data_IF_079995952582
#
_entry.id   IF_079995952582
#
_cell.length_a   1.000
_cell.length_b   1.000
_cell.length_c   1.000
_cell.angle_alpha   90.00
_cell.angle_beta   90.00
_cell.angle_gamma   90.00
#
_symmetry.space_group_name_H-M   'P 1'
#
loop_
_entity.id
_entity.type
_entity.pdbx_description
1 polymer ?
#
# COMPACT_ATOMS: atom_id res chain seq x y z
N UNK A 1 -4.60 9.69 -32.87
CA UNK A 1 -4.99 8.58 -32.62
C UNK A 1 -6.79 8.77 -31.09
N UNK A 2 -6.93 9.81 -31.19
CA UNK A 2 -8.30 10.39 -30.55
C UNK A 2 -9.73 9.93 -31.13
N UNK A 3 -10.08 9.89 -32.53
CA UNK A 3 -10.77 9.69 -32.99
C UNK A 3 -11.35 8.68 -32.84
N UNK A 4 -10.39 7.40 -32.62
CA UNK A 4 -10.40 5.59 -33.06
C UNK A 4 -10.61 5.39 -31.80
N UNK A 5 -10.77 6.18 -30.27
CA UNK A 5 -10.72 5.75 -28.84
C UNK A 5 -12.51 5.91 -28.75
N UNK A 6 -12.94 7.43 -29.57
CA UNK A 6 -13.94 8.26 -29.21
C UNK A 6 -15.14 6.43 -30.07
N UNK A 7 -14.64 6.55 -30.98
CA UNK A 7 -15.83 5.63 -31.89
C UNK A 7 -15.75 4.63 -31.06
N UNK A 8 -14.73 3.86 -30.34
CA UNK A 8 -14.79 2.41 -29.68
C UNK A 8 -15.50 2.85 -28.58
N UNK A 9 -15.27 3.46 -27.89
CA UNK A 9 -16.04 4.14 -26.34
C UNK A 9 -17.70 4.05 -26.87
N UNK A 10 -18.00 4.63 -27.60
CA UNK A 10 -19.14 5.04 -28.14
C UNK A 10 -19.97 3.41 -28.64
N UNK A 11 -19.11 2.81 -29.39
CA UNK A 11 -19.63 1.15 -29.31
C UNK A 11 -19.89 0.01 -28.63
N UNK A 12 -19.23 0.48 -27.33
CA UNK A 12 -19.05 -0.66 -25.87
C UNK A 12 -20.27 0.31 -25.17
N UNK A 13 -21.23 1.67 -25.27
CA UNK A 13 -21.62 1.88 -24.69
C UNK A 13 -23.13 1.70 -25.38
N UNK A 14 -23.38 1.26 -26.79
CA UNK A 14 -24.09 1.08 -27.35
C UNK A 14 -24.83 -0.41 -27.06
N UNK A 15 -23.69 -1.09 -27.10
CA UNK A 15 -23.62 -2.60 -27.11
C UNK A 15 -24.32 -2.85 -24.95
N UNK A 16 -23.46 -1.57 -24.61
CA UNK A 16 -23.61 -2.23 -22.95
C UNK A 16 -25.38 -1.51 -22.97
N UNK A 17 -25.74 -0.79 -23.39
CA UNK A 17 -26.86 -0.42 -23.78
C UNK A 17 -27.85 -1.30 -24.29
N UNK A 18 -27.55 -2.20 -25.05
CA UNK A 18 -28.70 -3.16 -25.85
C UNK A 18 -28.68 -4.71 -25.19
N UNK A 19 -28.01 -4.52 -23.99
CA UNK A 19 -27.82 -5.47 -23.14
C UNK A 19 -26.74 -6.95 -23.06
N UNK A 20 -25.27 -6.55 -23.80
CA UNK A 20 -24.43 -7.03 -23.45
C UNK A 20 -24.00 -6.77 -22.11
N UNK A 21 -23.71 -8.14 -21.48
CA UNK A 21 -23.27 -7.93 -19.96
C UNK A 21 -21.89 -7.68 -20.02
N UNK A 22 -20.56 -8.63 -21.22
CA UNK A 22 -19.67 -7.99 -21.16
C UNK A 22 -18.90 -6.29 -21.68
N UNK A 23 -19.98 -5.85 -22.26
CA UNK A 23 -20.05 -4.39 -22.53
C UNK A 23 -20.41 -3.77 -21.08
N UNK A 24 -21.44 -3.77 -20.71
CA UNK A 24 -22.12 -3.23 -19.59
C UNK A 24 -20.62 -3.34 -18.34
N UNK A 25 -20.31 -4.91 -17.66
CA UNK A 25 -19.12 -5.27 -16.73
C UNK A 25 -17.74 -3.91 -17.32
N UNK A 26 -17.73 -4.04 -18.12
CA UNK A 26 -16.68 -3.32 -19.07
C UNK A 26 -16.93 -1.35 -19.02
N UNK A 27 -18.02 -0.97 -19.05
CA UNK A 27 -18.41 0.37 -18.57
C UNK A 27 -18.59 0.12 -16.98
N UNK A 28 -19.08 -0.26 -16.45
CA UNK A 28 -19.40 -0.21 -15.04
C UNK A 28 -18.01 -0.51 -14.50
N UNK A 29 -16.98 -1.20 -14.54
CA UNK A 29 -15.47 -1.27 -14.26
C UNK A 29 -14.96 -0.30 -14.20
N UNK A 30 -15.39 0.77 -15.24
CA UNK A 30 -15.00 2.18 -15.30
C UNK A 30 -15.53 3.12 -14.58
N UNK A 31 -16.75 3.23 -14.63
CA UNK A 31 -17.45 4.04 -14.00
C UNK A 31 -17.41 3.94 -12.74
N UNK A 32 -17.57 2.60 -11.84
CA UNK A 32 -17.65 2.15 -10.40
C UNK A 32 -16.33 1.42 -10.44
N UNK A 33 -15.17 1.65 -10.58
CA UNK A 33 -13.89 0.88 -10.31
C UNK A 33 -14.20 0.28 -8.95
N UNK A 34 -13.73 -0.93 -8.57
CA UNK A 34 -13.47 -1.30 -6.77
C UNK A 34 -12.53 -0.25 -6.53
N UNK A 35 -12.57 0.33 -5.54
CA UNK A 35 -12.15 1.16 -4.14
C UNK A 35 -11.12 0.17 -4.35
N UNK A 36 -9.84 0.22 -4.82
CA UNK A 36 -8.64 -0.10 -4.75
C UNK A 36 -7.44 0.24 -3.94
N UNK A 37 -7.48 1.50 -4.26
CA UNK A 37 -6.40 2.33 -3.52
C UNK A 37 -6.68 3.68 -3.05
N UNK A 38 -7.69 3.80 -2.11
CA UNK A 38 -7.95 4.59 -1.46
C UNK A 38 -6.92 5.20 -0.46
N UNK A 39 -6.63 6.05 -0.25
CA UNK A 39 -5.39 6.73 1.02
C UNK A 39 -6.15 6.40 2.51
N UNK A 40 -5.55 5.78 2.90
CA UNK A 40 -6.14 5.32 4.53
C UNK A 40 -5.48 6.32 5.22
N UNK A 41 -6.06 7.20 6.18
CA UNK A 41 -5.52 8.16 7.51
C UNK A 41 -5.44 7.38 8.42
N UNK A 42 -4.31 7.43 9.29
CA UNK A 42 -4.10 6.64 10.38
C UNK A 42 -3.16 7.36 11.16
N UNK A 43 -3.10 7.32 12.84
CA UNK A 43 -1.67 7.64 13.58
C UNK A 43 -0.55 6.79 13.44
N UNK A 44 0.14 6.89 12.62
CA UNK A 44 1.49 5.74 12.67
C UNK A 44 2.29 6.37 13.81
N UNK A 45 2.82 5.75 15.08
CA UNK A 45 3.78 6.10 15.79
C UNK A 45 5.42 6.21 15.25
N UNK A 46 5.93 7.12 15.16
CA UNK A 46 7.52 6.94 15.05
C UNK A 46 8.23 5.67 15.57
N UNK A 47 8.45 5.72 14.17
CA UNK A 47 9.99 4.34 14.83
C UNK A 47 11.05 4.92 14.08
N UNK A 48 11.84 4.66 15.56
CA UNK A 48 13.29 4.96 16.38
C UNK A 48 13.79 3.73 16.44
N UNK A 49 13.62 3.12 16.62
CA UNK A 49 14.58 2.08 16.73
C UNK A 49 13.87 0.51 16.68
N UNK A 50 14.39 -0.82 16.26
CA UNK A 50 14.14 -1.84 16.59
C UNK A 50 12.81 -2.31 17.30
N UNK A 51 13.07 -1.63 18.69
CA UNK A 51 12.23 -2.24 19.76
C UNK A 51 10.57 -1.36 19.01
N UNK A 52 10.98 -0.26 18.81
CA UNK A 52 9.19 0.37 18.27
C UNK A 52 8.70 -0.40 17.52
N UNK A 53 8.89 -1.05 16.90
CA UNK A 53 8.15 -2.24 15.80
C UNK A 53 6.88 -2.86 16.99
N UNK A 54 6.78 -3.40 17.74
CA UNK A 54 5.99 -3.71 18.56
C UNK A 54 4.96 -2.84 18.33
N UNK A 55 5.39 -1.78 19.59
CA UNK A 55 4.24 -0.05 19.20
C UNK A 55 3.53 0.20 18.24
N UNK A 56 4.57 0.05 17.11
CA UNK A 56 3.86 0.50 15.35
C UNK A 56 2.82 -0.49 15.31
N UNK A 57 3.02 -1.66 15.21
CA UNK A 57 2.31 -3.00 15.02
C UNK A 57 0.92 -3.16 16.16
N UNK A 58 1.03 -2.61 17.30
CA UNK A 58 -0.50 -2.61 18.27
C UNK A 58 -0.82 -1.64 18.01
N UNK A 59 -0.36 -0.16 17.29
CA UNK A 59 -1.34 1.19 16.78
C UNK A 59 -2.09 1.05 15.33
N UNK A 60 -1.52 0.20 14.12
CA UNK A 60 -1.77 -0.91 13.39
C UNK A 60 -2.95 -1.50 13.84
N UNK A 61 -3.00 -2.62 14.75
CA UNK A 61 -4.06 -3.54 15.03
C UNK A 61 -4.70 -2.62 15.97
N UNK A 62 -4.79 -1.71 16.19
CA UNK A 62 -6.23 -0.83 17.11
C UNK A 62 -6.28 -0.14 16.11
N UNK A 63 -6.23 0.42 15.36
CA UNK A 63 -6.87 0.61 13.95
C UNK A 63 -7.24 0.03 12.94
N UNK A 64 -7.09 -0.93 13.23
CA UNK A 64 -8.01 -1.79 12.54
C UNK A 64 -9.19 -2.36 13.13
N UNK A 65 -8.93 -2.73 14.77
CA UNK A 65 -10.27 -3.01 15.45
C UNK A 65 -11.12 -1.73 15.98
N UNK A 66 -10.50 -0.38 15.43
CA UNK A 66 -11.91 0.69 15.73
C UNK A 66 -12.28 0.85 14.28
N UNK A 67 -12.24 0.25 13.31
CA UNK A 67 -12.54 0.41 11.41
C UNK A 67 -11.80 1.42 11.08
N UNK A 68 -11.12 1.75 11.80
CA UNK A 68 -10.12 2.99 10.41
C UNK A 68 -9.43 2.63 9.64
N UNK A 69 -8.68 1.58 9.60
CA UNK A 69 -8.23 0.29 9.03
C UNK A 69 -8.91 -0.86 8.71
N UNK A 70 -9.13 -1.63 7.68
CA UNK A 70 -9.43 -2.62 6.70
C UNK A 70 -8.40 -3.53 7.09
N UNK A 71 -8.10 -5.02 7.26
CA UNK A 71 -7.66 -5.85 7.15
C UNK A 71 -6.62 -5.86 6.19
N UNK A 72 -7.16 -5.78 4.98
CA UNK A 72 -6.28 -5.43 4.17
C UNK A 72 -5.20 -4.36 3.99
N UNK A 73 -5.80 -3.03 4.02
CA UNK A 73 -5.17 -2.24 4.63
C UNK A 73 -3.37 -2.07 5.60
N UNK A 74 -4.53 -3.32 6.74
CA UNK A 74 -2.79 -3.35 7.55
C UNK A 74 -2.42 -4.66 7.09
N UNK A 75 -2.49 -5.35 6.20
CA UNK A 75 -1.19 -6.54 5.60
C UNK A 75 -0.48 -5.55 4.67
N UNK A 76 -0.95 -4.37 3.84
CA UNK A 76 0.10 -3.61 3.33
C UNK A 76 1.16 -3.11 3.83
N UNK A 77 0.65 -2.11 4.87
CA UNK A 77 0.79 -1.40 6.18
C UNK A 77 2.00 -2.54 6.68
N UNK A 78 2.13 -3.47 7.22
CA UNK A 78 2.79 -4.65 7.93
C UNK A 78 3.88 -4.86 6.83
N UNK A 79 3.43 -4.71 5.62
CA UNK A 79 5.24 -5.24 4.85
C UNK A 79 5.96 -3.86 4.83
N UNK A 80 5.62 -2.93 4.77
CA UNK A 80 5.79 -1.16 4.73
C UNK A 80 6.87 -1.23 6.25
N UNK A 81 6.32 -1.86 7.47
CA UNK A 81 6.93 -1.55 8.51
C UNK A 81 7.87 -2.98 8.58
N UNK A 82 7.79 -4.19 8.15
CA UNK A 82 8.71 -5.19 8.05
C UNK A 82 9.83 -4.48 7.22
N UNK A 83 9.86 -4.35 6.20
CA UNK A 83 10.74 -3.56 5.00
C UNK A 83 11.48 -2.40 5.88
N UNK A 84 10.62 -1.35 6.55
CA UNK A 84 11.77 -0.29 7.46
C UNK A 84 11.98 -0.85 8.55
N UNK A 85 12.16 -1.78 9.28
CA UNK A 85 12.53 -2.38 10.50
C UNK A 85 13.79 -3.01 9.80
N UNK A 86 13.86 -3.82 8.82
CA UNK A 86 15.25 -4.92 8.18
C UNK A 86 15.82 -3.52 7.76
N UNK A 87 15.43 -2.47 7.08
CA UNK A 87 16.78 -1.44 6.70
C UNK A 87 17.22 -0.36 7.78
N UNK A 88 16.59 -0.58 8.87
CA UNK A 88 16.93 0.15 10.13
C UNK A 88 18.19 -0.70 10.75
N UNK A 89 17.52 -2.32 11.35
CA UNK A 89 18.81 -2.58 11.69
C UNK A 89 19.82 -3.14 11.10
N UNK A 90 19.66 -3.53 9.40
CA UNK A 90 20.93 -3.36 9.10
C UNK A 90 21.99 -2.31 8.25
N UNK A 91 21.18 -1.00 8.73
CA UNK A 91 21.82 0.36 8.99
C UNK A 91 22.91 0.67 10.15
N UNK A 92 22.06 0.11 11.51
CA UNK A 92 22.65 0.00 12.95
C UNK A 92 23.99 -0.97 12.96
N UNK A 93 23.87 -1.96 12.26
CA UNK A 93 24.82 -3.43 12.13
C UNK A 93 26.33 -2.50 11.72
N UNK A 94 25.94 -2.12 10.24
CA UNK A 94 26.60 -1.41 9.58
C UNK A 94 27.32 -0.65 10.18
N UNK A 95 26.93 0.57 10.79
CA UNK A 95 27.35 1.53 11.81
C UNK A 95 28.31 0.99 13.14
N UNK A 96 27.67 -0.35 13.38
CA UNK A 96 28.16 -1.11 14.52
C UNK A 96 29.38 -1.60 14.32
N UNK A 97 29.81 -1.98 13.30
CA UNK A 97 30.68 -2.78 12.28
C UNK A 97 31.89 -1.89 12.12
N UNK A 98 31.81 -0.68 11.55
CA UNK A 98 32.58 0.18 11.11
C UNK A 98 33.17 0.48 12.45
N UNK A 99 32.51 0.84 13.77
CA UNK A 99 32.86 1.39 15.15
C UNK A 99 33.89 0.36 15.39
N UNK A 100 33.82 -0.98 15.37
CA UNK A 100 34.46 -2.57 15.65
C UNK A 100 36.02 -1.98 14.96
N UNK A 101 35.19 -2.24 13.60
CA UNK A 101 36.91 -2.12 12.77
C UNK A 101 37.93 -1.02 12.84
N UNK A 102 37.23 0.23 13.00
CA UNK A 102 38.49 1.37 13.34
C UNK A 102 38.63 1.10 14.68
N UNK A 103 38.06 0.42 15.56
CA UNK A 103 39.19 0.56 17.22
C UNK A 103 39.92 -0.73 16.82
N UNK A 104 39.72 -1.59 15.99
CA UNK A 104 40.70 -3.07 15.80
C UNK A 104 41.59 -2.63 14.69
N UNK A 105 41.70 -2.11 13.90
CA UNK A 105 42.62 -1.37 13.42
C UNK A 105 43.58 -0.27 13.64
N UNK A 106 43.51 -0.08 14.89
CA UNK A 106 44.68 0.73 15.66
C UNK A 106 45.62 -0.19 16.61
#
# INVERSE_FOLDING_TARGET
>A
MDGQATALTQKAIDLALGGDMTALRLCLDRILPPRKDRPVTFTLPEIKSAQDAAAVVSAVLAAVASGELTPSDAAEIGKLIDSYVKAFETAELSERLERLERMTSQ
#
